data_IF_677944046718
#
_entry.id   IF_677944046718
#
_cell.length_a   1.000
_cell.length_b   1.000
_cell.length_c   1.000
_cell.angle_alpha   90.00
_cell.angle_beta   90.00
_cell.angle_gamma   90.00
#
_symmetry.space_group_name_H-M   'P 1'
#
loop_
_entity.id
_entity.type
_entity.pdbx_description
1 polymer ?
#
# COMPACT_ATOMS: atom_id res chain seq x y z
N UNK A 1 32.09 1.83 -8.33
CA UNK A 1 31.97 2.61 -7.33
C UNK A 1 30.22 2.29 -7.22
N UNK A 2 29.58 2.17 -8.68
CA UNK A 2 27.94 1.41 -8.59
C UNK A 2 27.30 0.07 -7.94
N UNK A 3 28.36 -0.37 -7.70
CA UNK A 3 27.79 -1.95 -7.14
C UNK A 3 27.32 -1.51 -5.78
N UNK A 4 27.91 -0.48 -5.37
CA UNK A 4 28.19 -0.16 -3.35
C UNK A 4 27.01 1.05 -3.08
N UNK A 5 26.26 1.78 -4.28
CA UNK A 5 25.92 2.21 -4.52
C UNK A 5 23.93 1.52 -4.85
N UNK A 6 24.19 0.58 -5.68
CA UNK A 6 23.21 -0.42 -5.76
C UNK A 6 22.94 -1.32 -4.69
N UNK A 7 24.11 -1.78 -3.77
CA UNK A 7 23.74 -2.42 -2.23
C UNK A 7 23.10 -1.68 -1.51
N UNK A 8 23.52 -0.35 -1.68
CA UNK A 8 23.13 0.99 -0.22
C UNK A 8 21.20 1.05 -0.71
N UNK A 9 21.10 1.35 -2.07
CA UNK A 9 19.40 1.35 -2.52
C UNK A 9 18.72 0.38 -2.14
N UNK A 10 19.48 -1.05 -2.56
CA UNK A 10 18.60 -2.47 -2.48
C UNK A 10 18.41 -2.59 -1.05
N UNK A 11 19.05 -2.10 -0.09
CA UNK A 11 19.58 -2.47 1.52
C UNK A 11 18.35 -1.07 2.18
N UNK A 12 18.41 0.36 1.41
CA UNK A 12 17.23 1.06 2.11
C UNK A 12 15.83 0.62 1.67
N UNK A 13 15.60 0.22 0.01
CA UNK A 13 14.39 -0.33 -0.47
C UNK A 13 13.76 -1.64 0.23
N UNK A 14 14.94 -2.69 1.00
CA UNK A 14 14.65 -3.62 1.47
C UNK A 14 14.08 -3.51 3.15
N UNK A 15 14.95 -2.59 3.55
CA UNK A 15 14.36 -1.83 5.01
C UNK A 15 12.98 -1.51 4.88
N UNK A 16 12.87 -0.51 4.49
CA UNK A 16 11.17 0.64 4.00
C UNK A 16 10.45 -0.73 3.59
N UNK A 17 10.43 -1.54 2.70
CA UNK A 17 9.69 -2.59 2.23
C UNK A 17 9.72 -3.47 3.87
N UNK A 18 10.05 -4.10 4.32
CA UNK A 18 10.33 -4.29 5.80
C UNK A 18 9.73 -3.59 6.86
N UNK A 19 9.47 -2.39 6.98
CA UNK A 19 9.04 -1.77 7.39
C UNK A 19 7.19 -1.48 7.52
N UNK A 20 6.76 -2.59 6.15
CA UNK A 20 5.54 -2.49 6.19
C UNK A 20 5.25 -1.02 5.53
N UNK A 21 6.20 -0.71 4.68
CA UNK A 21 5.88 0.85 3.52
C UNK A 21 5.42 -0.18 2.60
N UNK A 22 4.05 -0.71 2.21
CA UNK A 22 3.72 -1.37 1.12
C UNK A 22 3.88 -0.67 -0.10
N UNK A 23 3.56 -1.08 -1.35
CA UNK A 23 3.74 -0.68 -2.70
C UNK A 23 2.93 0.42 -2.57
N UNK A 24 2.05 1.06 -1.50
CA UNK A 24 1.47 1.97 -1.69
C UNK A 24 2.10 3.41 -1.00
N UNK A 25 2.53 2.97 0.25
CA UNK A 25 3.29 3.99 0.75
C UNK A 25 4.68 4.74 -0.38
N UNK A 26 5.12 3.77 -1.37
CA UNK A 26 6.29 4.00 -1.95
C UNK A 26 5.56 4.69 -3.57
N UNK A 27 4.66 4.64 -3.78
CA UNK A 27 3.64 5.38 -4.81
C UNK A 27 3.04 6.41 -4.21
N UNK A 28 3.12 6.16 -3.36
CA UNK A 28 2.53 8.07 -2.54
C UNK A 28 3.93 8.92 -2.73
N UNK A 29 5.27 8.32 -2.07
CA UNK A 29 6.25 9.15 -2.01
C UNK A 29 6.80 9.80 -3.90
N UNK A 30 6.88 8.66 -4.64
CA UNK A 30 6.73 8.92 -6.04
C UNK A 30 5.88 10.44 -6.64
N UNK A 31 4.75 9.87 -6.33
CA UNK A 31 4.01 10.70 -6.75
C UNK A 31 3.93 12.32 -6.22
N UNK A 32 4.19 12.40 -4.85
CA UNK A 32 4.15 13.85 -4.25
C UNK A 32 5.72 14.24 -4.79
N UNK A 33 6.68 13.97 -4.31
CA UNK A 33 8.51 13.94 -4.38
C UNK A 33 8.45 14.06 -5.85
N UNK A 34 7.95 13.11 -6.63
CA UNK A 34 8.77 13.34 -7.88
C UNK A 34 7.74 13.78 -8.81
N UNK A 35 6.39 13.28 -8.93
CA UNK A 35 5.39 13.72 -10.29
C UNK A 35 5.33 15.29 -9.44
N UNK A 36 5.14 15.94 -8.05
CA UNK A 36 4.80 17.05 -7.64
C UNK A 36 2.78 17.18 -7.79
N UNK A 37 2.25 15.42 -7.67
CA UNK A 37 0.80 15.68 -7.79
C UNK A 37 0.58 15.55 -5.85
N UNK A 38 -0.20 16.56 -6.03
CA UNK A 38 -1.10 16.99 -4.59
C UNK A 38 -1.24 15.78 -3.79
N UNK A 39 -1.28 16.05 -2.69
CA UNK A 39 -1.39 15.16 -1.24
C UNK A 39 -2.29 14.12 -1.62
N UNK A 40 -4.16 15.15 -1.63
CA UNK A 40 -5.02 14.64 -1.64
C UNK A 40 -5.52 13.60 -3.30
N UNK A 41 -4.65 14.37 -4.04
CA UNK A 41 -4.80 13.29 -5.33
C UNK A 41 -4.16 11.91 -5.10
N UNK A 42 -2.86 12.24 -4.46
CA UNK A 42 -1.84 11.13 -4.67
C UNK A 42 -2.55 9.53 -3.58
N UNK A 43 -3.16 10.29 -2.53
CA UNK A 43 -3.79 9.41 -1.61
C UNK A 43 -5.07 8.46 -2.38
N UNK A 44 -5.44 9.66 -3.06
CA UNK A 44 -6.57 8.96 -4.04
C UNK A 44 -6.73 7.83 -5.03
N UNK A 45 -5.44 8.02 -5.63
CA UNK A 45 -4.41 7.15 -6.18
C UNK A 45 -3.74 5.77 -5.44
N UNK A 46 -3.85 5.94 -4.61
CA UNK A 46 -2.95 4.97 -4.14
C UNK A 46 -4.04 4.15 -3.49
N UNK A 47 -5.62 4.61 -3.01
CA UNK A 47 -6.27 3.64 -2.78
C UNK A 47 -7.03 3.20 -4.15
N UNK A 48 -6.96 4.01 -5.01
CA UNK A 48 -7.56 3.00 -5.82
C UNK A 48 -6.52 2.18 -6.61
N UNK A 49 -5.66 2.17 -6.80
CA UNK A 49 -4.31 1.61 -6.96
C UNK A 49 -4.35 0.14 -5.70
N UNK A 50 -5.11 0.34 -4.93
CA UNK A 50 -5.27 -1.26 -3.84
C UNK A 50 -5.85 -1.98 -4.17
N UNK A 51 -7.38 -1.28 -4.60
CA UNK A 51 -8.37 -2.01 -5.37
C UNK A 51 -8.31 -3.54 -5.56
N UNK A 52 -7.58 -3.58 -6.63
CA UNK A 52 -7.06 -4.66 -7.60
C UNK A 52 -6.34 -5.47 -6.93
N UNK A 53 -5.60 -4.77 -5.54
CA UNK A 53 -4.65 -5.59 -5.43
C UNK A 53 -5.44 -6.61 -3.82
N UNK A 54 -6.18 -5.52 -3.33
CA UNK A 54 -7.27 -6.12 -2.51
C UNK A 54 -8.41 -7.09 -2.52
N UNK A 55 -8.37 -6.95 -4.22
CA UNK A 55 -9.45 -7.99 -4.83
C UNK A 55 -8.89 -8.71 -5.24
N UNK A 56 -7.36 -9.66 -5.21
CA UNK A 56 -7.14 -10.41 -5.11
C UNK A 56 -6.36 -10.91 -4.23
N UNK A 57 -6.52 -10.14 -2.88
CA UNK A 57 -5.75 -10.78 -1.45
C UNK A 57 -7.32 -11.14 -0.95
N UNK A 58 -8.40 -10.47 -1.11
CA UNK A 58 -9.29 -10.88 -0.45
C UNK A 58 -9.77 -12.58 -0.67
N UNK A 59 -9.94 -13.26 -1.39
CA UNK A 59 -10.65 -14.65 -1.58
C UNK A 59 -9.04 -15.26 -1.29
N UNK A 60 -8.14 -14.95 -1.24
CA UNK A 60 -7.17 -15.84 -0.64
C UNK A 60 -6.97 -15.35 1.38
N UNK A 61 -7.60 -14.25 1.81
CA UNK A 61 -7.62 -14.34 2.82
C UNK A 61 -9.12 -15.05 3.44
N UNK A 62 -10.02 -14.77 2.61
CA UNK A 62 -11.58 -15.14 3.02
C UNK A 62 -11.16 -17.18 3.14
N UNK A 63 -10.28 -17.36 2.54
CA UNK A 63 -10.08 -19.33 2.31
C UNK A 63 -9.07 -19.63 3.63
N UNK A 64 -8.00 -18.51 3.66
CA UNK A 64 -7.44 -19.05 5.27
C UNK A 64 -8.25 -18.70 6.46
N UNK A 65 -9.18 -18.30 6.69
CA UNK A 65 -10.02 -18.42 7.70
C UNK A 65 -10.05 -16.92 8.62
N UNK A 66 -9.11 -15.74 7.87
CA UNK A 66 -8.40 -14.44 8.47
C UNK A 66 -9.40 -13.66 8.54
N UNK A 67 -10.35 -13.52 7.83
CA UNK A 67 -11.82 -12.89 8.10
C UNK A 67 -12.47 -13.18 8.87
N UNK A 68 -12.70 -12.08 9.87
CA UNK A 68 -13.62 -11.45 10.85
C UNK A 68 -15.27 -11.06 10.17
N UNK A 69 -15.88 -12.03 9.95
CA UNK A 69 -17.28 -11.13 9.38
C UNK A 69 -17.17 -10.22 10.28
N UNK A 70 -17.47 -10.07 11.71
CA UNK A 70 -17.94 -9.41 12.68
C UNK A 70 -17.65 -7.72 13.06
N UNK A 71 -15.85 -7.98 12.36
CA UNK A 71 -15.20 -6.63 12.46
C UNK A 71 -15.29 -5.97 10.82
N UNK A 72 -15.34 -6.91 10.23
CA UNK A 72 -15.33 -6.42 8.67
C UNK A 72 -16.82 -5.61 8.07
N UNK A 73 -17.96 -5.96 8.83
CA UNK A 73 -19.35 -5.39 8.46
C UNK A 73 -19.07 -3.62 9.44
N UNK A 74 -18.98 -3.49 10.19
CA UNK A 74 -17.99 -1.69 10.75
C UNK A 74 -17.37 -1.33 10.17
N UNK A 75 -16.11 -2.39 9.98
CA UNK A 75 -15.38 -1.08 8.78
C UNK A 75 -15.31 -0.73 7.64
N UNK A 76 -15.83 -1.64 7.08
CA UNK A 76 -16.96 -1.38 5.50
C UNK A 76 -17.88 -0.33 5.72
N UNK A 77 -18.88 -0.36 6.56
CA UNK A 77 -19.52 0.77 7.19
C UNK A 77 -18.75 1.93 7.18
N UNK A 78 -17.85 2.09 8.48
CA UNK A 78 -17.41 3.61 8.32
C UNK A 78 -16.90 3.62 7.32
N UNK A 79 -15.74 3.14 6.62
CA UNK A 79 -15.36 3.18 5.23
C UNK A 79 -15.85 3.97 4.00
N UNK A 80 -17.59 3.48 4.18
CA UNK A 80 -18.42 4.19 3.45
C UNK A 80 -19.13 5.38 3.64
N UNK A 81 -18.56 5.93 5.41
CA UNK A 81 -18.93 7.04 5.52
C UNK A 81 -18.35 7.99 5.95
N UNK A 82 -17.10 7.66 5.92
CA UNK A 82 -15.78 8.97 5.91
C UNK A 82 -15.37 9.19 4.43
#
# INVERSE_FOLDING_TARGET
MSWLTALLAGAAAGVLSGFGVGGGTLLLIYMTAFAGVDQHLAQGINLLYFLPTAATALPAHFKNGFVDKKTAVPAILAGLAG
#
